data_IF_093030766429
#
_entry.id   IF_093030766429
#
_cell.length_a   1.000
_cell.length_b   1.000
_cell.length_c   1.000
_cell.angle_alpha   90.00
_cell.angle_beta   90.00
_cell.angle_gamma   90.00
#
_symmetry.space_group_name_H-M   'P 1'
#
loop_
_entity.id
_entity.type
_entity.pdbx_description
1 polymer ?
#
# COMPACT_ATOMS: atom_id res chain seq x y z
N UNK A 1 4.40 25.58 0.14
CA UNK A 1 4.12 25.67 -1.50
C UNK A 1 3.96 24.17 -1.97
N UNK A 2 2.87 24.69 -2.60
CA UNK A 2 2.47 23.21 -3.59
C UNK A 2 3.86 22.56 -4.28
N UNK A 3 4.11 21.66 -4.16
CA UNK A 3 4.88 20.91 -5.28
C UNK A 3 4.71 20.29 -6.59
N UNK A 4 4.83 21.63 -7.47
CA UNK A 4 4.52 20.81 -8.51
C UNK A 4 4.54 19.38 -8.85
N UNK A 5 3.50 18.78 -9.29
CA UNK A 5 3.60 17.38 -9.59
C UNK A 5 4.54 17.11 -10.80
N UNK A 6 5.39 16.14 -10.21
CA UNK A 6 6.73 16.00 -11.72
C UNK A 6 5.24 15.39 -12.86
N UNK A 7 5.30 15.61 -13.82
CA UNK A 7 4.91 14.76 -15.23
C UNK A 7 5.75 13.71 -14.91
N UNK A 8 4.69 12.39 -14.98
CA UNK A 8 4.94 11.11 -14.65
C UNK A 8 5.91 10.47 -15.94
N UNK A 9 7.57 11.09 -15.26
CA UNK A 9 8.60 11.08 -16.56
C UNK A 9 9.96 10.68 -16.04
N UNK A 10 9.67 9.94 -15.23
CA UNK A 10 10.90 9.44 -15.09
C UNK A 10 11.51 8.16 -15.54
N UNK A 11 10.92 7.89 -17.00
CA UNK A 11 10.99 6.59 -17.66
C UNK A 11 11.30 7.07 -18.91
N UNK A 12 10.70 8.09 -19.64
CA UNK A 12 10.59 8.34 -21.13
C UNK A 12 9.85 7.70 -22.19
N UNK A 13 9.23 6.57 -21.29
CA UNK A 13 8.88 5.67 -22.07
C UNK A 13 7.36 6.18 -22.27
N UNK A 14 6.30 6.05 -23.52
CA UNK A 14 4.96 6.35 -23.64
C UNK A 14 4.33 4.91 -22.35
N UNK A 15 3.47 5.60 -21.73
CA UNK A 15 2.56 4.64 -20.92
C UNK A 15 1.93 3.47 -21.90
N UNK A 16 1.86 4.04 -23.00
CA UNK A 16 1.35 3.08 -24.49
C UNK A 16 2.51 1.77 -24.75
N UNK A 17 3.37 2.15 -25.00
CA UNK A 17 4.71 1.58 -25.30
C UNK A 17 4.85 0.04 -24.67
N UNK A 18 4.67 0.05 -23.58
CA UNK A 18 4.63 -1.22 -22.93
C UNK A 18 3.20 -1.86 -22.74
N UNK A 19 1.84 -1.06 -22.75
CA UNK A 19 0.39 -1.86 -22.72
C UNK A 19 0.43 -2.80 -23.92
N UNK A 20 1.07 -2.27 -25.30
CA UNK A 20 0.64 -3.27 -26.64
C UNK A 20 1.46 -4.09 -26.74
N UNK A 21 3.28 -4.08 -27.06
CA UNK A 21 3.70 -5.00 -27.47
C UNK A 21 5.59 -5.01 -26.70
N UNK A 22 5.38 -6.60 -25.73
CA UNK A 22 6.90 -6.81 -25.88
C UNK A 22 6.84 -6.74 -24.54
N UNK A 23 6.52 -6.99 -23.04
CA UNK A 23 6.70 -7.40 -22.22
C UNK A 23 7.12 -9.05 -21.48
N UNK A 24 6.73 -9.65 -22.69
CA UNK A 24 6.93 -11.13 -22.83
C UNK A 24 8.28 -11.69 -22.61
N UNK A 25 9.01 -10.60 -23.46
CA UNK A 25 10.44 -10.39 -24.16
C UNK A 25 11.36 -10.25 -23.36
N UNK A 26 10.83 -9.15 -22.43
CA UNK A 26 11.75 -8.44 -21.64
C UNK A 26 11.93 -9.00 -20.10
N UNK A 27 10.93 -9.69 -19.58
CA UNK A 27 11.23 -10.59 -18.58
C UNK A 27 11.20 -12.00 -19.10
N UNK A 28 12.34 -13.27 -17.44
CA UNK A 28 12.10 -14.11 -17.30
C UNK A 28 10.90 -15.27 -17.78
N UNK A 29 10.71 -15.91 -18.25
CA UNK A 29 9.29 -16.79 -18.24
C UNK A 29 9.08 -16.88 -17.00
N UNK A 30 9.90 -17.56 -15.59
CA UNK A 30 9.41 -17.59 -14.74
C UNK A 30 8.53 -16.43 -13.95
N UNK A 31 8.64 -16.04 -14.63
CA UNK A 31 8.05 -14.50 -14.38
C UNK A 31 6.52 -13.97 -14.77
N UNK A 32 5.99 -14.86 -16.05
CA UNK A 32 4.80 -14.64 -16.31
C UNK A 32 3.85 -14.73 -15.78
N UNK A 33 3.59 -16.03 -15.05
CA UNK A 33 2.21 -17.20 -14.01
C UNK A 33 2.19 -15.59 -13.07
N UNK A 34 2.98 -15.27 -12.78
CA UNK A 34 3.04 -13.91 -11.65
C UNK A 34 1.81 -13.07 -12.50
N UNK A 35 2.15 -12.43 -13.51
CA UNK A 35 1.92 -10.87 -14.30
C UNK A 35 0.66 -12.04 -14.89
N UNK A 36 0.43 -13.03 -15.35
CA UNK A 36 -1.21 -13.31 -15.72
C UNK A 36 -1.80 -13.69 -14.87
N UNK A 37 -1.15 -13.90 -13.26
CA UNK A 37 -2.71 -13.91 -12.40
C UNK A 37 -2.82 -12.20 -11.89
N UNK A 38 -1.56 -11.66 -11.98
CA UNK A 38 -2.33 -9.62 -11.86
C UNK A 38 -3.19 -9.58 -12.90
N UNK A 39 -2.87 -9.62 -13.97
CA UNK A 39 -4.14 -9.35 -15.11
C UNK A 39 -5.55 -10.34 -15.04
N UNK A 40 -5.68 -11.60 -14.11
CA UNK A 40 -6.53 -11.86 -14.02
C UNK A 40 -7.27 -11.36 -12.57
N UNK A 41 -6.70 -11.05 -11.63
CA UNK A 41 -6.97 -10.27 -10.49
C UNK A 41 -7.98 -9.16 -10.76
N UNK A 42 -6.87 -8.40 -11.67
CA UNK A 42 -6.80 -6.97 -11.24
C UNK A 42 -7.22 -6.19 -12.35
N UNK A 43 -7.66 -7.07 -13.71
CA UNK A 43 -7.52 -6.73 -15.19
C UNK A 43 -6.56 -6.41 -16.32
N UNK A 44 -5.52 -5.64 -15.22
CA UNK A 44 -4.59 -4.88 -15.73
C UNK A 44 -3.05 -5.50 -14.83
N UNK A 45 -2.57 -5.21 -15.88
CA UNK A 45 -0.70 -6.19 -15.23
C UNK A 45 -0.31 -4.61 -14.67
N UNK A 46 -0.03 -4.61 -12.90
CA UNK A 46 0.26 -3.49 -12.14
C UNK A 46 1.72 -3.22 -12.30
N UNK A 47 1.72 -1.66 -12.88
CA UNK A 47 3.38 -0.86 -12.96
C UNK A 47 4.32 -1.38 -11.76
N UNK A 48 3.83 -1.55 -10.45
CA UNK A 48 4.95 -2.25 -9.65
C UNK A 48 5.68 -3.02 -9.46
N UNK A 49 4.90 -4.44 -10.16
CA UNK A 49 4.86 -5.08 -10.20
C UNK A 49 6.02 -5.55 -11.65
N UNK A 50 5.55 -4.59 -12.61
CA UNK A 50 6.81 -4.43 -13.65
C UNK A 50 8.22 -3.98 -13.19
N UNK A 51 7.66 -2.68 -12.40
CA UNK A 51 9.42 -1.83 -11.83
C UNK A 51 10.20 -2.58 -11.07
N UNK A 52 9.20 -3.70 -10.42
CA UNK A 52 10.33 -4.50 -9.48
C UNK A 52 10.88 -5.77 -9.69
N UNK A 53 10.23 -6.01 -10.83
CA UNK A 53 10.61 -7.65 -11.93
C UNK A 53 11.73 -6.78 -12.92
N UNK A 54 12.50 -6.12 -13.12
CA UNK A 54 13.26 -5.38 -13.97
C UNK A 54 14.80 -5.91 -13.20
N UNK A 55 14.63 -6.43 -11.58
CA UNK A 55 15.57 -6.60 -11.20
C UNK A 55 15.01 -7.74 -10.51
N UNK A 56 14.85 -9.39 -10.90
CA UNK A 56 13.95 -10.97 -11.19
C UNK A 56 14.40 -11.43 -9.37
N UNK A 57 15.30 -11.43 -9.26
CA UNK A 57 16.12 -11.86 -7.37
C UNK A 57 15.91 -11.04 -7.07
N UNK A 58 15.22 -9.79 -6.88
CA UNK A 58 15.11 -8.66 -5.77
C UNK A 58 13.60 -8.55 -5.79
N UNK A 59 12.72 -9.44 -6.87
CA UNK A 59 11.73 -8.83 -7.18
C UNK A 59 10.84 -10.16 -6.21
N UNK A 60 11.80 -11.28 -6.71
CA UNK A 60 11.48 -12.86 -6.28
C UNK A 60 11.44 -12.62 -4.75
N UNK A 61 12.38 -11.95 -4.03
CA UNK A 61 12.39 -11.91 -2.60
C UNK A 61 11.73 -11.06 -1.78
N UNK A 62 10.86 -9.53 -2.47
CA UNK A 62 9.76 -9.22 -1.95
C UNK A 62 9.11 -9.30 -2.20
N UNK A 63 8.07 -10.17 -3.12
CA UNK A 63 7.13 -11.02 -3.47
C UNK A 63 6.98 -12.33 -2.43
N UNK A 64 7.69 -13.11 -2.22
CA UNK A 64 8.40 -14.27 -1.21
C UNK A 64 7.56 -13.29 0.43
N UNK A 65 8.23 -12.40 0.68
CA UNK A 65 8.14 -11.44 1.96
C UNK A 65 6.61 -11.25 2.10
N UNK A 66 6.10 -10.38 1.05
CA UNK A 66 4.71 -10.21 1.07
C UNK A 66 3.91 -11.21 0.81
N UNK A 67 4.17 -12.33 0.42
CA UNK A 67 3.46 -13.43 0.21
C UNK A 67 3.19 -14.18 1.83
N UNK A 68 4.40 -14.24 2.94
CA UNK A 68 4.46 -14.75 3.97
C UNK A 68 3.04 -13.70 5.00
N UNK A 69 3.35 -12.20 4.60
CA UNK A 69 2.86 -11.04 5.54
C UNK A 69 1.35 -11.11 5.45
N UNK A 70 0.81 -11.05 3.77
CA UNK A 70 -0.34 -11.26 3.45
C UNK A 70 -1.22 -12.70 3.38
N UNK A 71 -0.39 -13.80 3.87
CA UNK A 71 -1.00 -15.11 3.97
C UNK A 71 -2.38 -15.32 4.62
N UNK A 72 -2.89 -16.35 4.66
CA UNK A 72 -4.50 -16.57 5.04
C UNK A 72 -4.26 -17.08 6.83
N UNK A 73 -3.13 -17.55 6.92
CA UNK A 73 -3.00 -17.98 8.42
C UNK A 73 -1.74 -17.07 9.23
N UNK A 74 -2.41 -16.16 8.74
CA UNK A 74 -1.32 -14.58 9.60
C UNK A 74 -2.26 -14.40 10.52
N UNK A 75 -1.93 -14.04 11.95
CA UNK A 75 -2.34 -13.83 13.05
C UNK A 75 -3.15 -12.39 13.03
N UNK A 76 -2.70 -11.69 12.24
CA UNK A 76 -3.09 -10.27 11.58
C UNK A 76 -4.29 -10.79 10.45
N UNK A 77 -5.42 -10.14 11.33
CA UNK A 77 -7.54 -10.04 10.49
C UNK A 77 -6.92 -9.52 9.37
N UNK A 78 -7.54 -9.53 8.01
CA UNK A 78 -7.64 -9.13 6.83
C UNK A 78 -7.73 -8.11 6.65
N UNK A 79 -8.63 -7.37 7.35
CA UNK A 79 -9.04 -5.78 7.38
C UNK A 79 -8.32 -4.91 8.49
N UNK A 80 -7.71 -5.98 9.60
CA UNK A 80 -6.34 -4.58 10.38
C UNK A 80 -4.81 -4.65 9.00
N UNK A 81 -4.61 -5.79 8.11
CA UNK A 81 -4.02 -5.71 7.11
C UNK A 81 -3.85 -4.69 6.27
N UNK A 82 -4.88 -4.41 5.72
CA UNK A 82 -5.81 -3.64 5.08
C UNK A 82 -5.62 -1.95 5.66
N UNK A 83 -5.62 -1.99 6.87
CA UNK A 83 -6.09 -0.85 8.07
C UNK A 83 -4.74 -0.47 7.33
N UNK A 84 -3.54 -0.94 8.47
CA UNK A 84 -2.55 -0.45 8.42
C UNK A 84 -1.91 0.10 6.66
N UNK A 85 -2.10 -1.00 5.95
CA UNK A 85 -1.27 -0.94 4.33
C UNK A 85 -1.75 0.44 4.08
N UNK A 86 -3.13 0.78 4.15
CA UNK A 86 -3.85 1.82 3.60
C UNK A 86 -3.02 3.24 4.44
N UNK A 87 -2.82 3.10 5.62
CA UNK A 87 -2.63 4.09 6.22
C UNK A 87 -1.08 4.39 6.52
N UNK A 88 0.23 3.50 6.24
CA UNK A 88 1.13 3.74 5.41
C UNK A 88 0.98 4.73 4.31
N UNK A 89 0.06 4.32 3.19
CA UNK A 89 0.11 4.35 2.02
C UNK A 89 -0.61 6.18 1.94
N UNK A 90 -1.03 6.18 3.12
CA UNK A 90 -1.50 7.97 3.35
C UNK A 90 -0.60 8.76 3.49
N UNK A 91 0.63 8.37 4.63
CA UNK A 91 1.46 8.88 4.90
C UNK A 91 2.64 9.15 4.23
N UNK A 92 3.16 8.06 3.49
CA UNK A 92 3.89 8.12 2.47
C UNK A 92 3.55 8.60 0.82
N UNK A 93 2.60 9.41 1.09
CA UNK A 93 1.66 9.93 -0.42
C UNK A 93 1.64 8.85 -1.86
N UNK A 94 1.89 7.43 -1.34
CA UNK A 94 2.13 7.13 -2.45
C UNK A 94 0.35 6.51 -2.93
N UNK A 95 0.13 7.96 -4.20
CA UNK A 95 -1.22 7.47 -5.05
C UNK A 95 -1.59 6.35 -5.76
N UNK A 96 -0.80 5.18 -6.05
CA UNK A 96 -1.14 4.28 -6.63
C UNK A 96 -1.32 3.06 -5.30
N UNK A 97 -0.26 2.99 -4.43
CA UNK A 97 -0.83 2.30 -3.08
C UNK A 97 -2.55 2.65 -2.05
N UNK A 98 -2.55 4.03 -2.47
CA UNK A 98 -4.01 4.22 -1.79
C UNK A 98 -4.96 3.99 -2.61
N UNK A 99 -5.12 4.30 -3.93
CA UNK A 99 -6.15 3.71 -4.81
C UNK A 99 -6.34 1.74 -4.43
N UNK A 100 -5.19 1.16 -4.85
CA UNK A 100 -5.61 -0.43 -4.93
C UNK A 100 -5.73 -0.57 -3.45
N UNK A 101 -4.74 -0.31 -2.25
CA UNK A 101 -4.97 -0.93 -0.65
C UNK A 101 -6.85 -0.45 -0.36
N UNK A 102 -7.41 0.54 -0.91
CA UNK A 102 -8.59 1.13 -0.61
C UNK A 102 -9.56 0.43 -0.76
N UNK A 103 -9.49 0.30 -2.06
CA UNK A 103 -10.48 -0.97 -2.95
C UNK A 103 -9.84 -1.92 -2.66
N UNK A 104 -9.31 -2.55 -1.63
CA UNK A 104 -8.91 -3.96 -1.19
C UNK A 104 -9.68 -3.53 0.57
N UNK A 105 -8.94 -2.71 1.21
CA UNK A 105 -9.84 -2.22 2.53
C UNK A 105 -11.21 -2.42 2.25
N UNK A 106 -12.11 -1.78 1.43
CA UNK A 106 -13.70 -1.58 1.41
C UNK A 106 -14.36 -2.98 1.13
N UNK A 107 -13.31 -3.59 0.50
CA UNK A 107 -13.78 -5.16 -0.14
C UNK A 107 -13.65 -5.94 1.28
N UNK A 108 -12.70 -5.76 1.61
CA UNK A 108 -12.60 -6.59 3.60
C UNK A 108 -13.19 -6.23 4.92
N UNK A 109 -13.58 -5.26 4.31
CA UNK A 109 -14.46 -4.31 5.69
C UNK A 109 -16.09 -4.16 5.22
N UNK A 110 -16.72 -3.85 3.86
CA UNK A 110 -18.10 -4.61 3.30
C UNK A 110 -18.27 -2.95 2.90
N UNK A 111 -17.40 -2.00 3.18
CA UNK A 111 -17.84 -0.73 3.32
C UNK A 111 -16.49 0.07 3.00
N UNK A 112 -17.03 1.52 2.38
CA UNK A 112 -16.07 2.55 2.47
C UNK A 112 -15.58 3.55 3.08
N UNK A 113 -16.58 3.69 4.47
CA UNK A 113 -16.57 4.41 5.44
C UNK A 113 -15.42 4.07 6.04
N UNK A 114 -14.60 3.40 6.49
CA UNK A 114 -13.16 2.87 7.09
C UNK A 114 -12.24 3.48 6.22
N UNK A 115 -12.41 3.34 4.88
CA UNK A 115 -11.36 4.24 4.01
C UNK A 115 -11.46 5.69 4.23
N UNK A 116 -12.39 6.31 4.18
CA UNK A 116 -12.98 7.53 4.59
C UNK A 116 -12.17 8.58 5.28
N UNK A 117 -12.81 7.53 6.45
CA UNK A 117 -12.47 8.15 7.55
C UNK A 117 -11.05 8.02 8.36
N UNK A 118 -10.12 7.10 7.53
CA UNK A 118 -9.38 6.62 8.11
C UNK A 118 -8.04 7.43 8.47
N UNK A 119 -7.80 8.82 7.96
CA UNK A 119 -7.08 9.25 8.04
C UNK A 119 -7.67 10.59 9.23
N UNK A 120 -8.37 10.49 9.69
CA UNK A 120 -9.12 10.66 11.15
C UNK A 120 -9.17 10.13 12.04
N UNK A 121 -8.52 8.77 12.12
CA UNK A 121 -9.42 7.48 12.43
C UNK A 121 -9.03 7.87 14.35
N UNK A 122 -8.71 8.44 15.08
CA UNK A 122 -8.37 9.27 16.52
C UNK A 122 -9.94 9.84 16.86
N UNK A 123 -9.96 10.56 15.81
CA UNK A 123 -11.89 10.91 16.22
C UNK A 123 -12.79 10.06 15.67
N UNK A 124 -12.73 9.28 15.17
CA UNK A 124 -13.86 8.44 14.41
C UNK A 124 -14.49 7.07 15.34
N UNK A 125 -15.14 6.70 15.23
CA UNK A 125 -16.11 5.73 16.40
C UNK A 125 -16.31 4.59 15.08
N UNK A 126 -15.76 4.51 14.33
CA UNK A 126 -15.35 3.27 13.15
C UNK A 126 -14.51 2.44 13.49
N UNK A 127 -13.70 2.67 13.94
CA UNK A 127 -12.49 2.09 14.84
C UNK A 127 -12.69 1.83 15.93
N UNK A 128 -12.59 0.45 16.80
CA UNK A 128 -12.61 -0.16 18.08
C UNK A 128 -11.20 0.23 18.46
N UNK A 129 -11.30 -0.53 19.96
CA UNK A 129 -9.84 0.19 20.72
C UNK A 129 -8.61 -0.93 19.89
N UNK A 130 -8.71 -1.54 19.64
CA UNK A 130 -6.99 -2.91 19.52
C UNK A 130 -6.99 -1.91 17.48
N UNK A 131 -8.39 -1.68 16.81
CA UNK A 131 -8.11 -1.25 15.18
C UNK A 131 -7.12 0.39 15.98
N UNK A 132 -7.33 0.93 16.71
CA UNK A 132 -6.91 2.30 17.57
C UNK A 132 -5.75 2.40 17.38
N UNK A 133 -5.22 0.95 18.62
CA UNK A 133 -3.69 0.76 19.46
C UNK A 133 -3.00 0.41 17.76
N UNK A 134 -3.10 -0.48 16.92
CA UNK A 134 -2.71 -0.57 15.64
C UNK A 134 -2.50 0.53 15.20
N UNK A 135 -3.21 1.17 14.67
CA UNK A 135 -2.97 2.66 13.60
C UNK A 135 -2.02 3.93 14.33
N UNK A 136 -2.35 3.94 15.89
CA UNK A 136 -1.12 5.01 16.71
C UNK A 136 0.37 3.87 16.27
N UNK A 137 0.64 2.75 16.50
CA UNK A 137 1.46 2.32 16.71
C UNK A 137 1.80 2.27 15.13
N UNK A 138 1.29 1.90 13.90
CA UNK A 138 1.24 2.44 12.47
C UNK A 138 1.89 3.55 12.12
N UNK A 139 1.80 4.61 12.87
CA UNK A 139 2.32 5.84 12.46
C UNK A 139 3.15 6.55 13.36
N UNK A 140 3.34 5.79 14.49
CA UNK A 140 4.79 5.64 15.44
C UNK A 140 5.70 4.79 14.51
N UNK A 141 5.81 4.15 13.79
CA UNK A 141 6.78 3.04 13.18
C UNK A 141 6.72 4.46 11.84
N UNK A 142 6.18 4.53 11.10
CA UNK A 142 5.97 5.33 9.95
C UNK A 142 6.60 6.82 9.93
N UNK A 143 5.93 7.65 11.14
CA UNK A 143 6.34 9.46 10.85
C UNK A 143 8.27 8.59 11.37
N UNK A 144 8.81 10.07 11.02
CA UNK A 144 10.26 10.02 11.10
C UNK A 144 10.53 10.84 11.99
N UNK A 145 9.36 12.17 12.85
CA UNK A 145 9.21 12.49 13.76
C UNK A 145 8.97 12.15 14.88
N UNK A 146 8.49 10.45 14.94
CA UNK A 146 7.84 9.92 16.38
C UNK A 146 8.77 8.68 16.51
N UNK A 147 8.80 8.05 17.21
CA UNK A 147 8.86 6.80 18.28
C UNK A 147 7.85 5.65 19.12
N UNK A 148 8.40 4.67 18.74
CA UNK A 148 7.13 3.44 19.16
C UNK A 148 7.99 3.76 20.97
N UNK A 149 7.06 3.91 21.98
CA UNK A 149 7.10 3.91 23.57
C UNK A 149 6.56 2.34 24.23
N UNK A 150 7.34 2.31 25.12
CA UNK A 150 7.19 1.19 25.89
C UNK A 150 5.88 0.93 26.15
N UNK A 151 5.05 2.22 26.80
CA UNK A 151 3.74 2.27 26.82
C UNK A 151 2.86 1.71 25.80
N UNK A 152 3.54 2.12 24.55
CA UNK A 152 2.42 1.66 23.23
C UNK A 152 2.87 0.12 23.06
N UNK A 153 4.11 0.05 23.04
CA UNK A 153 4.01 -1.96 23.45
C UNK A 153 3.62 -2.69 24.29
N UNK A 154 2.84 -2.24 25.70
CA UNK A 154 2.47 -2.96 26.47
C UNK A 154 1.08 -2.49 26.42
N UNK A 155 0.40 -1.38 25.17
CA UNK A 155 -1.01 -1.42 25.09
C UNK A 155 -1.67 -2.53 23.78
N UNK A 156 -0.45 -3.06 22.99
CA UNK A 156 -0.58 -3.26 21.91
C UNK A 156 -0.41 -5.07 22.75
N UNK A 157 0.60 -5.31 23.85
CA UNK A 157 0.23 -6.42 24.24
C UNK A 157 -1.34 -7.19 24.89
N UNK A 158 -1.83 -6.60 25.17
CA UNK A 158 -3.28 -6.54 24.96
C UNK A 158 -4.11 -7.22 24.26
N UNK A 159 -3.81 -7.13 23.17
CA UNK A 159 -3.91 -7.58 21.78
C UNK A 159 -3.77 -8.72 21.44
N UNK A 160 -2.24 -8.80 21.36
CA UNK A 160 -0.98 -9.56 20.58
C UNK A 160 -0.04 -10.03 21.59
N UNK A 161 0.02 -11.32 20.71
CA UNK A 161 1.53 -11.79 21.42
C UNK A 161 2.65 -11.32 20.98
N UNK A 162 3.82 -11.68 21.27
CA UNK A 162 4.88 -11.63 20.67
C UNK A 162 5.23 -11.42 19.22
N UNK A 163 5.10 -12.94 18.74
CA UNK A 163 5.27 -13.23 17.58
C UNK A 163 4.03 -12.20 16.08
N UNK A 164 2.57 -11.90 16.90
CA UNK A 164 1.65 -11.32 16.16
C UNK A 164 2.31 -9.57 15.83
N UNK A 165 3.07 -9.14 17.06
CA UNK A 165 3.54 -7.91 17.24
C UNK A 165 5.14 -8.23 16.15
N UNK A 166 5.71 -8.80 16.26
CA UNK A 166 6.51 -8.95 15.24
C UNK A 166 6.49 -9.25 13.76
N UNK A 167 5.13 -9.91 13.18
CA UNK A 167 4.27 -9.76 12.47
C UNK A 167 3.88 -8.26 11.55
N UNK A 168 2.88 -7.75 12.38
CA UNK A 168 2.59 -6.53 12.45
C UNK A 168 3.77 -5.49 11.71
N UNK A 169 4.86 -5.53 12.76
CA UNK A 169 5.84 -4.55 12.44
C UNK A 169 6.71 -5.07 11.03
N UNK A 170 6.87 -6.56 11.28
CA UNK A 170 6.81 -7.02 9.21
C UNK A 170 6.06 -6.14 8.23
N UNK A 171 5.06 -6.02 8.54
CA UNK A 171 3.87 -6.13 7.42
C UNK A 171 4.01 -4.02 7.64
N UNK A 172 3.90 -3.34 8.71
CA UNK A 172 4.28 -2.03 8.76
C UNK A 172 5.85 -1.52 7.78
N UNK A 173 6.54 -2.20 8.36
CA UNK A 173 8.14 -2.30 7.94
C UNK A 173 8.01 -2.33 6.23
N UNK A 174 7.34 -3.25 5.51
CA UNK A 174 7.61 -3.33 4.83
C UNK A 174 6.69 -2.55 3.37
N UNK A 175 5.55 -2.39 4.41
CA UNK A 175 4.44 -1.16 3.33
C UNK A 175 5.58 0.24 3.06
N UNK A 176 6.17 0.70 4.19
CA UNK A 176 7.58 1.86 4.21
C UNK A 176 8.03 1.81 2.76
N UNK A 177 8.55 0.30 2.83
CA UNK A 177 9.13 0.23 1.75
C UNK A 177 8.19 0.14 0.02
N UNK A 178 7.64 -0.27 0.07
CA UNK A 178 7.21 -0.26 -0.98
C UNK A 178 6.52 0.53 -1.67
N UNK A 179 5.33 1.38 -0.56
CA UNK A 179 4.88 2.57 -1.00
C UNK A 179 6.17 3.95 -1.23
N UNK A 180 7.20 4.27 -0.32
CA UNK A 180 8.24 4.83 -0.74
C UNK A 180 8.80 4.34 -2.05
N UNK A 181 9.09 3.12 -2.37
CA UNK A 181 9.73 3.06 -3.54
C UNK A 181 8.50 3.64 -4.54
N UNK A 182 7.27 3.05 -4.53
CA UNK A 182 6.35 3.66 -5.88
C UNK A 182 6.27 5.08 -5.91
N UNK A 183 6.13 5.49 -4.81
CA UNK A 183 6.01 6.94 -4.72
C UNK A 183 7.15 7.63 -5.47
N UNK A 184 8.37 7.30 -5.01
CA UNK A 184 10.23 8.07 -5.22
C UNK A 184 10.04 7.65 -6.95
N UNK A 185 9.25 6.42 -7.15
CA UNK A 185 9.15 6.37 -8.91
C UNK A 185 8.01 7.18 -10.02
N UNK A 186 7.37 7.87 -9.04
CA UNK A 186 6.24 8.03 -9.32
C UNK A 186 4.95 7.26 -10.12
N UNK A 187 4.64 6.74 -9.32
CA UNK A 187 3.90 4.91 -10.04
C UNK A 187 2.51 5.66 -9.65
N UNK A 188 1.91 6.10 -11.36
CA UNK A 188 -0.07 6.25 -11.13
C UNK A 188 -0.98 5.79 -10.53
N UNK A 189 -1.86 5.98 -10.12
CA UNK A 189 -3.02 5.00 -9.77
C UNK A 189 -3.52 4.57 -10.87
N UNK A 190 -4.62 3.39 -11.04
CA UNK A 190 -4.72 2.88 -11.63
C UNK A 190 -6.20 2.79 -11.76
N UNK A 191 -7.32 3.80 -10.67
CA UNK A 191 -8.57 4.04 -10.61
C UNK A 191 -8.99 2.83 -10.28
N UNK A 192 -8.90 1.67 -9.46
CA UNK A 192 -9.05 0.82 -8.52
C UNK A 192 -10.32 1.38 -7.85
N UNK A 193 -9.90 2.34 -6.75
CA UNK A 193 -11.37 3.28 -6.13
C UNK A 193 -11.47 4.46 -7.05
N UNK A 194 -12.53 5.06 -6.77
CA UNK A 194 -13.03 6.00 -7.41
C UNK A 194 -12.75 6.86 -6.39
N UNK A 195 -12.19 7.93 -6.46
CA UNK A 195 -11.96 9.07 -5.28
C UNK A 195 -12.72 9.84 -5.28
N UNK A 196 -13.31 10.43 -4.63
CA UNK A 196 -14.15 11.76 -4.45
C UNK A 196 -13.05 12.82 -4.86
N UNK A 197 -13.88 13.22 -6.51
CA UNK A 197 -13.46 14.45 -7.17
C UNK A 197 -12.11 15.29 -5.89
N UNK A 198 -10.95 15.57 -5.67
CA UNK A 198 -10.63 16.87 -5.43
C UNK A 198 -10.97 18.09 -6.31
N UNK A 199 -12.10 18.66 -5.48
CA UNK A 199 -12.31 19.95 -6.23
C UNK A 199 -11.40 21.16 -5.75
N UNK A 200 -10.13 21.05 -6.00
CA UNK A 200 -9.41 22.14 -6.72
C UNK A 200 -9.74 22.55 -7.96
N UNK A 201 -10.79 23.48 -8.08
CA UNK A 201 -11.60 24.38 -8.99
C UNK A 201 -10.91 25.56 -9.22
N UNK A 202 -10.01 25.81 -9.47
CA UNK A 202 -9.85 27.25 -10.48
C UNK A 202 -10.30 28.31 -9.79
N UNK A 203 -8.50 28.95 -9.90
CA UNK A 203 -8.82 30.43 -9.81
C UNK A 203 -7.50 30.54 -10.62
N UNK A 204 -7.85 30.59 -12.03
CA UNK A 204 -6.66 30.95 -12.52
C UNK A 204 -7.32 32.58 -13.19
N UNK A 205 -6.56 33.72 -13.43
CA UNK A 205 -7.34 35.01 -13.41
C UNK A 205 -8.46 35.61 -14.61
#
# INVERSE_FOLDING_TARGET
MPTKQRPYAFWGLPALAFALHGWQREYPWVLRPFFWNQKRKYGAILRPGLLWARVPRLFSAVAVLYGVLDRKSSPLSPVLRSLVTVRVSQINWCRFCIDINSATLAKRSGSMEKVEELAQWKESDLFNEKEKVVLEYTEAVTYSDQQVTDELIERLKVFFNEDSIVELTGLIAFQNLSSKFNSALDVPPHVFCKLPHDNSGNKQA
#
